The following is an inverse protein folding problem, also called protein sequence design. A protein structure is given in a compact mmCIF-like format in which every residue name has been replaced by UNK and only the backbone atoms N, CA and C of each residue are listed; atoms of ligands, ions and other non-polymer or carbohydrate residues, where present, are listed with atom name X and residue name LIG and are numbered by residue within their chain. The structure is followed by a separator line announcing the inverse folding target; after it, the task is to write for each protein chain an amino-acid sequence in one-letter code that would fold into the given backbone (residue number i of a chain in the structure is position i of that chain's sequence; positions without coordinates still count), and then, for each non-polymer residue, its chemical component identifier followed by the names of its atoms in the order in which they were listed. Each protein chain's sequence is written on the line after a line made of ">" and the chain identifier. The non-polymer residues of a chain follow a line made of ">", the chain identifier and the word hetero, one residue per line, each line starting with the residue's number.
data_IF_505797581020
#
_entry.id   IF_505797581020
#
_cell.length_a   1.000
_cell.length_b   1.000
_cell.length_c   1.000
_cell.angle_alpha   90.00
_cell.angle_beta   90.00
_cell.angle_gamma   90.00
#
_symmetry.space_group_name_H-M   'P 1'
#
loop_
_entity.id
_entity.type
_entity.pdbx_description
1 polymer ?
#
# COMPACT_ATOMS: atom_id res chain seq x y z
N UNK A 1 -2.94 9.44 -24.79
CA UNK A 1 -3.02 9.47 -23.77
C UNK A 1 -2.81 8.33 -22.79
N UNK A 2 -2.15 7.94 -22.22
CA UNK A 2 -2.58 6.74 -21.31
C UNK A 2 -3.89 6.41 -20.59
N UNK A 3 -3.96 5.31 -20.39
CA UNK A 3 -5.40 5.15 -19.23
C UNK A 3 -4.18 5.21 -17.98
N UNK A 4 -5.21 5.61 -17.14
CA UNK A 4 -4.35 5.98 -15.51
C UNK A 4 -4.99 4.60 -15.14
N UNK A 5 -4.56 3.89 -14.02
CA UNK A 5 -4.72 3.18 -13.02
C UNK A 5 -4.82 3.36 -12.15
N UNK A 6 -6.13 2.90 -11.37
CA UNK A 6 -6.55 3.54 -10.23
C UNK A 6 -6.84 2.61 -9.13
N UNK A 7 -6.14 1.76 -8.15
CA UNK A 7 -6.26 0.64 -7.46
C UNK A 7 -6.33 0.85 -5.98
N UNK A 8 -7.01 -0.30 -5.48
CA UNK A 8 -7.03 0.09 -3.81
C UNK A 8 -6.32 -1.36 -3.10
N UNK A 9 -5.63 -0.85 -1.82
CA UNK A 9 -5.28 -2.04 -1.03
C UNK A 9 -5.86 -1.86 0.40
N UNK A 10 -6.67 -2.93 0.76
CA UNK A 10 -7.21 -2.98 2.17
C UNK A 10 -6.77 -3.85 2.80
N UNK A 11 -6.46 -3.54 4.50
CA UNK A 11 -5.50 -4.47 5.01
C UNK A 11 -6.67 -4.03 6.73
N UNK A 12 -6.65 -5.34 7.45
CA UNK A 12 -6.95 -5.49 8.71
C UNK A 12 -5.71 -4.55 9.66
N UNK A 13 -6.06 -3.81 10.86
CA UNK A 13 -5.10 -3.10 11.39
C UNK A 13 -5.90 -3.45 12.55
N UNK A 14 -5.18 -3.70 13.30
CA UNK A 14 -5.55 -3.59 15.38
C UNK A 14 -4.61 -2.57 16.05
N UNK A 15 -3.33 -2.22 15.56
CA UNK A 15 -2.49 -1.58 16.38
C UNK A 15 -2.97 0.04 16.14
N UNK A 16 -2.97 0.88 17.42
CA UNK A 16 -2.71 1.92 16.88
C UNK A 16 -1.63 3.23 15.85
N UNK A 17 -0.84 2.34 15.98
CA UNK A 17 0.75 3.05 15.17
C UNK A 17 1.01 2.44 13.96
N UNK A 18 0.29 1.53 13.41
CA UNK A 18 0.01 0.95 11.85
C UNK A 18 0.03 2.26 10.80
N UNK A 19 -0.24 2.84 10.82
CA UNK A 19 -1.00 4.15 10.29
C UNK A 19 0.32 4.83 9.85
N UNK A 20 1.28 5.86 10.79
CA UNK A 20 2.31 6.29 10.66
C UNK A 20 3.33 5.54 9.78
N UNK A 21 3.39 4.27 10.49
CA UNK A 21 4.44 3.66 9.14
C UNK A 21 4.38 3.11 8.55
N UNK A 22 3.11 2.79 8.34
CA UNK A 22 2.57 2.53 6.68
C UNK A 22 3.35 3.45 6.25
N UNK A 23 2.92 4.95 6.29
CA UNK A 23 2.64 6.23 5.73
C UNK A 23 4.39 6.60 5.64
N UNK A 24 5.34 6.13 5.85
CA UNK A 24 6.49 6.48 5.77
C UNK A 24 7.10 5.20 5.46
N UNK A 25 6.64 3.91 5.19
CA UNK A 25 6.86 3.15 4.06
C UNK A 25 6.08 3.42 2.57
N UNK A 26 5.53 4.15 2.86
CA UNK A 26 4.66 5.17 1.53
C UNK A 26 5.77 6.12 1.11
N UNK A 27 7.30 6.00 0.32
CA UNK A 27 8.44 6.15 0.45
C UNK A 27 7.86 8.07 -0.18
N UNK A 28 8.82 9.06 -0.35
CA UNK A 28 8.41 10.15 -1.54
C UNK A 28 8.88 9.82 -2.67
N UNK A 29 7.98 9.32 -2.49
CA UNK A 29 7.86 9.06 -4.57
C UNK A 29 7.56 10.84 -4.98
N UNK A 30 8.80 11.82 -5.39
CA UNK A 30 8.16 13.24 -6.07
C UNK A 30 8.05 13.48 -7.23
N UNK A 31 7.64 12.34 -8.02
CA UNK A 31 7.69 11.99 -9.24
C UNK A 31 6.07 12.10 -9.09
N UNK A 32 5.89 12.87 -10.27
CA UNK A 32 3.95 13.60 -10.38
C UNK A 32 2.84 12.35 -11.04
N UNK A 33 3.97 10.95 -10.96
CA UNK A 33 3.20 9.70 -11.83
C UNK A 33 2.49 8.99 -10.74
N UNK A 34 2.57 8.93 -9.77
CA UNK A 34 1.95 8.33 -8.16
C UNK A 34 1.30 8.96 -7.66
N UNK A 35 0.65 9.00 -6.99
CA UNK A 35 -0.42 9.47 -6.26
C UNK A 35 -1.19 8.32 -5.23
N UNK A 36 -0.98 8.31 -4.11
CA UNK A 36 -1.34 7.51 -2.89
C UNK A 36 -1.65 8.36 -1.66
N UNK A 37 -3.07 7.44 -1.36
CA UNK A 37 -3.67 8.05 -0.03
C UNK A 37 -3.89 7.52 1.03
N UNK A 38 -3.96 7.27 2.32
CA UNK A 38 -4.18 6.40 3.14
C UNK A 38 -5.34 7.23 4.01
N UNK A 39 -6.67 6.07 3.82
CA UNK A 39 -7.18 5.98 5.09
C UNK A 39 -7.55 5.66 6.33
N UNK A 40 -7.22 5.50 7.51
CA UNK A 40 -7.69 4.83 8.76
C UNK A 40 -9.25 4.45 8.62
N UNK A 41 -9.85 3.22 9.42
CA UNK A 41 -11.17 2.90 9.45
C UNK A 41 -10.80 2.23 10.82
N UNK A 42 -12.45 1.84 11.51
CA UNK A 42 -11.87 0.75 12.66
C UNK A 42 -11.77 -0.80 12.13
N UNK A 43 -10.54 -0.60 12.71
CA UNK A 43 -10.31 -2.09 12.48
C UNK A 43 -9.30 -2.44 10.86
N UNK A 44 -9.28 -1.15 9.93
CA UNK A 44 -8.93 -1.23 8.99
C UNK A 44 -7.91 -0.19 8.30
N UNK A 45 -6.70 -0.27 7.75
CA UNK A 45 -6.30 0.68 6.64
C UNK A 45 -6.89 0.72 4.90
N UNK A 46 -7.42 1.40 4.62
CA UNK A 46 -7.45 1.82 3.29
C UNK A 46 -6.57 2.52 2.63
N UNK A 47 -5.61 1.86 1.90
CA UNK A 47 -4.64 3.04 0.42
C UNK A 47 -5.65 3.01 -0.52
N UNK A 48 -5.10 4.05 -1.31
CA UNK A 48 -5.47 4.23 -2.79
C UNK A 48 -4.73 4.78 -3.83
N UNK A 49 -4.22 4.18 -4.69
CA UNK A 49 -3.26 4.63 -5.56
C UNK A 49 -3.95 5.06 -7.00
N UNK A 50 -2.99 5.73 -7.70
CA UNK A 50 -3.01 6.27 -8.75
C UNK A 50 -2.03 6.84 -9.28
N UNK A 51 -1.86 5.94 -10.35
CA UNK A 51 -0.69 6.09 -11.48
C UNK A 51 -0.93 6.43 -12.95
N UNK A 52 0.23 6.88 -13.77
CA UNK A 52 -0.11 6.26 -15.22
C UNK A 52 0.30 5.32 -15.70
N UNK A 53 0.77 4.37 -15.42
CA UNK A 53 1.26 2.77 -15.22
C UNK A 53 0.94 1.61 -14.28
N UNK A 54 0.93 0.53 -14.20
CA UNK A 54 0.28 -0.55 -13.00
C UNK A 54 1.56 -0.66 -12.46
N UNK A 55 2.69 -0.25 -12.72
CA UNK A 55 3.91 -0.89 -12.35
C UNK A 55 4.30 0.11 -11.03
N UNK A 56 4.36 1.16 -11.23
CA UNK A 56 4.29 1.56 -9.74
C UNK A 56 3.31 1.87 -8.95
N UNK A 57 2.05 1.77 -8.62
CA UNK A 57 0.39 0.92 -8.23
C UNK A 57 1.27 -0.21 -7.37
N UNK A 58 1.87 -1.44 -7.94
CA UNK A 58 2.03 -2.85 -7.55
C UNK A 58 3.48 -2.81 -6.94
N UNK A 59 4.43 -1.90 -7.20
CA UNK A 59 5.34 -1.35 -6.18
C UNK A 59 5.33 -1.03 -4.71
N UNK A 60 4.26 -0.14 -4.57
CA UNK A 60 3.91 0.81 -3.60
C UNK A 60 2.90 -0.50 -3.06
N UNK A 61 2.12 -1.13 -3.30
CA UNK A 61 1.28 -2.26 -2.54
C UNK A 61 2.22 -3.67 -1.97
N UNK A 62 3.33 -3.61 -3.03
CA UNK A 62 4.13 -4.77 -2.02
C UNK A 62 4.77 -4.25 -1.10
N UNK A 63 5.25 -3.15 -1.10
CA UNK A 63 6.05 -2.53 0.18
C UNK A 63 4.78 -2.42 1.28
N UNK A 64 4.25 -1.92 1.17
CA UNK A 64 2.85 -1.37 2.33
C UNK A 64 2.42 -2.64 2.86
N UNK A 65 2.36 -4.22 2.32
CA UNK A 65 1.85 -5.40 2.24
C UNK A 65 3.06 -5.93 3.38
N UNK A 66 3.88 -6.02 2.73
CA UNK A 66 5.04 -6.40 3.67
C UNK A 66 5.30 -5.91 4.97
N UNK A 67 5.16 -4.59 4.96
CA UNK A 67 5.40 -3.63 6.16
C UNK A 67 4.59 -3.94 6.92
N UNK A 68 3.08 -4.14 6.54
CA UNK A 68 1.99 -4.43 7.48
C UNK A 68 2.22 -6.02 8.16
N UNK A 69 2.30 -7.14 7.04
CA UNK A 69 3.02 -8.59 8.01
C UNK A 69 3.75 -8.00 8.76
N UNK A 70 4.58 -7.22 9.22
CA UNK A 70 5.68 -7.53 10.10
C UNK A 70 5.20 -6.75 10.74
N UNK A 71 4.47 -5.40 11.34
CA UNK A 71 3.76 -4.61 12.27
C UNK A 71 2.42 -5.81 12.83
N UNK A 72 1.61 -6.40 12.27
CA UNK A 72 0.21 -6.76 12.84
C UNK A 72 0.47 -8.51 12.54
N UNK A 73 1.35 -8.97 12.03
CA UNK A 73 1.46 -10.41 12.28
C UNK A 73 2.99 -10.97 12.52
N UNK A 74 3.66 -10.02 12.92
CA UNK A 74 5.47 -10.63 13.47
C UNK A 74 5.93 -11.43 12.51
N UNK A 75 5.09 -11.41 11.17
CA UNK A 75 6.11 -11.92 10.02
C UNK A 75 6.40 -11.24 9.49
N UNK A 76 7.90 -12.44 8.58
CA UNK A 76 8.87 -11.53 7.07
C UNK A 76 7.98 -11.04 5.94
N UNK A 77 8.24 -10.08 5.19
CA UNK A 77 7.65 -9.57 4.30
C UNK A 77 7.58 -10.55 3.50
N UNK A 78 6.62 -11.26 2.94
CA UNK A 78 6.44 -12.03 1.40
C UNK A 78 5.47 -11.16 1.00
N UNK A 79 5.36 -11.38 -0.75
CA UNK A 79 4.48 -11.00 -1.92
C UNK A 79 3.27 -11.84 -1.65
N UNK A 80 2.06 -10.94 -1.56
CA UNK A 80 0.62 -11.49 -2.01
C UNK A 80 0.42 -12.86 -3.18
N UNK A 81 0.12 -13.84 -2.75
CA UNK A 81 -0.32 -14.49 -3.34
C UNK A 81 -1.64 -14.15 -4.62
N UNK A 82 -2.06 -13.21 -4.21
CA UNK A 82 -2.40 -12.83 -5.34
C UNK A 82 -2.57 -12.39 -6.84
N UNK A 83 -1.06 -11.66 -6.15
CA UNK A 83 -0.54 -11.15 -7.77
C UNK A 83 0.28 -12.06 -8.51
N UNK A 84 0.19 -13.21 -8.32
CA UNK A 84 0.55 -14.12 -8.30
C UNK A 84 0.31 -15.05 -10.45
N UNK A 85 -1.45 -14.43 -9.50
CA UNK A 85 -1.83 -14.97 -10.85
C UNK A 85 -2.88 -13.58 -11.72
#
# INVERSE_FOLDING_TARGET
>A
GGRRVFESLVLSCDQADTNAQLRDAIGKDDSARLVVGLTRLDGLVVVRALADAPGPVRGVFEALWGRWRELERGQAPHRPRIWDT
#
